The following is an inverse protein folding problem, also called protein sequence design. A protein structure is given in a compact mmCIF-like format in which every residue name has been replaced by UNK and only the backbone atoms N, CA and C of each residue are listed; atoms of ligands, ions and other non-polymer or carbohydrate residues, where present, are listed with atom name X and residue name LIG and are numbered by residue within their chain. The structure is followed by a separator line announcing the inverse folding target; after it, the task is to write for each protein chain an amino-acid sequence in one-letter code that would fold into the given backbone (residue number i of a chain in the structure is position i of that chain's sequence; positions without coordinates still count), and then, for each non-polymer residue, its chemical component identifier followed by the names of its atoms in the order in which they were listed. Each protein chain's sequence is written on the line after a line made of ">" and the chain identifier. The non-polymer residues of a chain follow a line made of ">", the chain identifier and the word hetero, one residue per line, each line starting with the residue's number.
data_IF_506770020410
#
_entry.id   IF_506770020410
#
_cell.length_a   1.000
_cell.length_b   1.000
_cell.length_c   1.000
_cell.angle_alpha   90.00
_cell.angle_beta   90.00
_cell.angle_gamma   90.00
#
_symmetry.space_group_name_H-M   'P 1'
#
loop_
_entity.id
_entity.type
_entity.pdbx_description
1 polymer ?
#
# COMPACT_ATOMS: atom_id res chain seq x y z
N UNK A 1 -20.70 -24.49 3.90
CA UNK A 1 -19.53 -23.97 4.64
C UNK A 1 -19.46 -22.66 5.36
N UNK A 2 -20.48 -21.60 5.97
CA UNK A 2 -21.08 -21.93 7.41
C UNK A 2 -20.10 -21.90 8.63
N UNK A 3 -18.74 -21.29 8.32
CA UNK A 3 -18.25 -20.93 9.61
C UNK A 3 -17.48 -19.52 9.28
N UNK A 4 -18.43 -18.33 9.41
CA UNK A 4 -18.19 -17.04 10.06
C UNK A 4 -17.24 -16.60 9.09
N UNK A 5 -17.19 -16.28 7.76
CA UNK A 5 -15.90 -15.25 6.87
C UNK A 5 -16.95 -13.98 7.60
N UNK A 6 -16.01 -13.14 8.34
CA UNK A 6 -16.39 -11.98 9.29
C UNK A 6 -16.13 -10.62 8.13
N UNK A 7 -17.20 -10.07 7.70
CA UNK A 7 -17.63 -8.97 6.91
C UNK A 7 -16.37 -7.93 6.56
N UNK A 8 -15.49 -8.12 7.04
CA UNK A 8 -14.34 -7.58 7.24
C UNK A 8 -13.37 -7.47 5.71
N UNK A 9 -13.75 -9.50 5.18
CA UNK A 9 -13.31 -9.91 3.47
C UNK A 9 -14.14 -9.67 2.60
N UNK A 10 -15.74 -8.77 2.80
CA UNK A 10 -16.43 -8.53 1.58
C UNK A 10 -15.95 -7.08 0.83
N UNK A 11 -15.05 -6.34 2.15
CA UNK A 11 -15.39 -5.27 1.43
C UNK A 11 -13.99 -5.36 0.40
N UNK A 12 -12.79 -6.03 0.85
CA UNK A 12 -11.76 -6.52 0.19
C UNK A 12 -12.48 -7.16 -1.33
N UNK A 13 -12.88 -8.04 -1.25
CA UNK A 13 -13.35 -9.10 -2.11
C UNK A 13 -13.96 -7.82 -3.01
N UNK A 14 -15.13 -7.06 -2.92
CA UNK A 14 -15.74 -6.03 -3.48
C UNK A 14 -14.86 -5.33 -4.19
N UNK A 15 -13.64 -4.45 -3.69
CA UNK A 15 -12.92 -3.74 -4.47
C UNK A 15 -12.21 -4.68 -5.20
N UNK A 16 -11.57 -5.74 -4.85
CA UNK A 16 -11.08 -6.33 -5.87
C UNK A 16 -11.50 -6.39 -7.23
N UNK A 17 -13.02 -6.83 -7.21
CA UNK A 17 -13.96 -7.20 -8.57
C UNK A 17 -13.96 -5.82 -9.23
N UNK A 18 -14.49 -4.85 -8.40
CA UNK A 18 -14.31 -3.38 -9.03
C UNK A 18 -13.31 -3.25 -9.97
N UNK A 19 -11.59 -2.99 -9.59
CA UNK A 19 -10.86 -3.21 -9.93
C UNK A 19 -10.03 -4.21 -10.76
N UNK A 20 -11.01 -5.73 -10.91
CA UNK A 20 -10.23 -6.49 -11.78
C UNK A 20 -9.71 -6.19 -13.20
N UNK A 21 -8.70 -6.82 -13.42
CA UNK A 21 -7.81 -6.38 -14.50
C UNK A 21 -7.56 -5.34 -15.04
N UNK A 22 -7.37 -3.94 -13.67
CA UNK A 22 -6.96 -2.83 -13.49
C UNK A 22 -6.43 -2.46 -12.60
N UNK A 23 -6.16 -3.22 -11.72
CA UNK A 23 -5.30 -3.00 -10.29
C UNK A 23 -3.95 -2.05 -10.74
N UNK A 24 -3.97 -0.77 -10.29
CA UNK A 24 -2.89 0.26 -10.15
C UNK A 24 -2.68 0.52 -8.88
N UNK A 25 -1.14 0.74 -8.78
CA UNK A 25 -0.79 1.93 -7.56
C UNK A 25 -1.69 2.91 -7.02
N UNK A 26 -2.29 3.51 -7.64
CA UNK A 26 -2.94 4.97 -7.49
C UNK A 26 -4.09 4.05 -6.89
N UNK A 27 -4.79 3.10 -7.36
CA UNK A 27 -6.21 2.77 -7.10
C UNK A 27 -5.95 1.92 -5.85
N UNK A 28 -5.23 1.13 -6.24
CA UNK A 28 -4.38 0.27 -4.27
C UNK A 28 -4.79 1.27 -3.20
N UNK A 29 -3.55 1.98 -3.48
CA UNK A 29 -3.00 3.40 -2.20
C UNK A 29 -5.06 3.53 -2.09
N UNK A 30 -5.50 4.42 -2.98
CA UNK A 30 -6.80 5.22 -2.38
C UNK A 30 -7.94 4.62 -2.11
N UNK A 31 -8.12 3.11 -3.11
CA UNK A 31 -9.56 2.46 -2.91
C UNK A 31 -9.34 1.16 -2.65
N UNK A 32 -8.13 0.69 -2.63
CA UNK A 32 -8.40 -0.88 -1.65
C UNK A 32 -7.91 -0.65 -0.25
N UNK A 33 -6.43 -0.02 -0.41
CA UNK A 33 -5.82 0.00 1.17
C UNK A 33 -6.54 0.61 2.25
N UNK A 34 -6.87 2.03 1.51
CA UNK A 34 -7.61 3.15 2.74
C UNK A 34 -9.10 2.64 3.09
N UNK A 35 -9.75 1.92 2.20
CA UNK A 35 -11.03 1.78 2.01
C UNK A 35 -11.33 0.21 2.91
N UNK A 36 -10.46 -0.77 3.25
CA UNK A 36 -10.23 -2.13 3.74
C UNK A 36 -9.31 -1.93 5.03
N UNK A 37 -8.89 -0.61 5.30
CA UNK A 37 -8.25 0.38 6.69
C UNK A 37 -7.09 -1.32 6.27
N UNK A 38 -6.08 -1.39 6.01
CA UNK A 38 -5.23 -2.69 6.62
C UNK A 38 -3.53 -2.00 6.34
N UNK A 39 -3.37 -2.21 7.19
CA UNK A 39 -1.82 -1.86 6.96
C UNK A 39 -1.76 -0.36 7.83
N UNK A 40 -2.61 -0.67 9.44
CA UNK A 40 -2.24 0.25 10.45
C UNK A 40 -0.83 0.84 10.49
N UNK A 41 0.42 0.41 10.79
CA UNK A 41 2.02 0.80 10.69
C UNK A 41 2.51 0.97 9.39
N UNK A 42 2.50 0.00 8.46
CA UNK A 42 2.89 0.48 7.61
C UNK A 42 2.48 -0.43 6.31
N UNK A 43 2.55 0.00 4.98
CA UNK A 43 1.68 -0.08 3.57
C UNK A 43 2.87 -0.03 2.94
N UNK A 44 3.54 -1.17 2.21
CA UNK A 44 4.13 -0.85 0.87
C UNK A 44 3.29 -1.49 -0.52
N UNK A 45 3.12 -0.64 -1.65
CA UNK A 45 2.59 -0.80 -2.73
C UNK A 45 4.00 -0.82 -4.03
N UNK A 46 4.39 -1.85 -4.33
CA UNK A 46 5.09 -2.27 -5.43
C UNK A 46 5.00 -2.35 -6.64
N UNK A 47 4.59 -1.34 -7.70
CA UNK A 47 4.33 -1.07 -9.12
C UNK A 47 5.64 -1.50 -9.49
N UNK A 48 5.91 -3.16 -10.21
CA UNK A 48 7.22 -3.87 -10.48
C UNK A 48 7.23 -3.72 -12.00
N UNK A 49 5.78 -3.26 -12.50
CA UNK A 49 5.71 -2.68 -14.47
C UNK A 49 6.93 -1.65 -14.77
N UNK A 50 6.43 -0.72 -13.71
CA UNK A 50 7.35 0.55 -14.02
C UNK A 50 8.47 0.70 -12.35
N UNK A 51 8.75 -0.15 -12.01
CA UNK A 51 9.87 -0.12 -10.79
C UNK A 51 9.53 0.72 -9.58
N UNK A 52 8.37 1.17 -9.40
CA UNK A 52 8.06 2.08 -8.68
C UNK A 52 7.92 1.34 -7.46
N UNK A 53 7.81 2.07 -5.94
CA UNK A 53 7.47 2.07 -4.56
C UNK A 53 6.67 2.99 -4.07
N UNK A 54 5.67 2.69 -3.61
CA UNK A 54 4.66 3.66 -2.79
C UNK A 54 4.73 3.07 -1.51
N UNK A 55 5.16 4.09 0.03
CA UNK A 55 5.28 3.19 1.38
C UNK A 55 4.60 4.63 1.58
N UNK A 56 4.16 4.36 3.20
CA UNK A 56 3.72 4.95 3.86
C UNK A 56 3.81 4.51 5.22
N UNK A 57 4.19 5.27 6.44
CA UNK A 57 3.99 4.68 7.61
C UNK A 57 3.27 5.44 8.45
N UNK A 58 2.83 4.43 10.05
CA UNK A 58 2.00 5.37 10.78
C UNK A 58 2.98 6.35 11.22
N UNK A 59 2.22 7.49 12.03
CA UNK A 59 2.35 8.73 12.81
C UNK A 59 3.50 8.18 13.85
N UNK A 60 4.42 8.89 13.89
CA UNK A 60 5.44 9.17 15.09
C UNK A 60 4.80 9.86 15.84
N UNK A 61 4.84 9.79 17.29
CA UNK A 61 4.20 10.27 18.71
C UNK A 61 4.07 11.82 18.65
N UNK A 62 5.22 12.33 17.86
CA UNK A 62 5.81 13.57 17.85
C UNK A 62 5.17 14.52 16.28
N UNK A 63 4.98 13.61 15.50
CA UNK A 63 4.27 14.19 14.23
C UNK A 63 2.18 14.50 14.41
N UNK A 64 2.29 15.40 13.25
CA UNK A 64 0.76 15.76 12.74
C UNK A 64 0.18 15.32 12.03
N UNK A 65 -1.45 14.93 12.13
CA UNK A 65 -1.66 14.35 11.08
C UNK A 65 -2.56 12.84 11.22
N UNK A 66 -3.47 12.36 10.22
CA UNK A 66 -3.64 10.95 10.14
C UNK A 66 -3.10 9.84 11.19
N UNK A 67 -3.19 8.97 11.96
CA UNK A 67 -2.43 8.29 13.09
C UNK A 67 -1.65 6.92 12.01
N UNK A 68 -3.09 5.92 11.05
CA UNK A 68 -2.53 5.18 10.37
C UNK A 68 -2.06 5.43 9.29
N UNK A 69 -0.97 3.98 8.43
CA UNK A 69 -0.69 4.52 7.12
C UNK A 69 -0.89 4.29 6.22
N UNK A 70 -2.41 3.68 5.94
CA UNK A 70 -3.48 3.64 4.71
C UNK A 70 -4.04 4.76 4.85
N UNK A 71 -4.41 5.81 5.90
CA UNK A 71 -4.82 7.63 5.90
C UNK A 71 -3.58 8.46 5.34
N UNK A 72 -2.47 8.03 5.16
CA UNK A 72 -1.34 9.12 5.55
C UNK A 72 -1.15 9.26 3.82
N UNK A 73 -0.29 10.13 3.76
CA UNK A 73 0.65 10.31 2.51
C UNK A 73 1.99 9.38 2.17
N UNK A 74 1.65 8.81 1.03
CA UNK A 74 2.52 8.08 0.16
C UNK A 74 3.72 8.73 -0.26
N UNK A 75 4.62 8.43 -0.38
CA UNK A 75 5.92 8.39 -0.47
C UNK A 75 6.18 7.67 -1.95
N UNK A 76 6.51 7.71 -3.30
CA UNK A 76 6.78 7.66 -4.10
C UNK A 76 8.49 6.90 -4.60
N UNK A 77 8.86 6.29 -4.40
CA UNK A 77 10.16 5.80 -4.80
C UNK A 77 10.19 5.22 -6.21
N UNK A 78 11.48 5.42 -6.55
CA UNK A 78 12.04 4.93 -8.64
C UNK A 78 12.83 3.69 -7.64
N UNK A 79 12.54 2.77 -7.55
CA UNK A 79 13.56 1.86 -7.43
C UNK A 79 14.93 1.74 -8.43
N UNK A 80 14.74 2.16 -9.00
CA UNK A 80 16.21 1.99 -10.49
C UNK A 80 17.05 2.76 -9.99
N UNK A 81 15.98 4.16 -9.31
CA UNK A 81 17.63 4.80 -9.10
C UNK A 81 18.21 4.40 -7.34
N UNK A 82 16.91 4.20 -6.53
CA UNK A 82 17.34 3.74 -5.39
C UNK A 82 18.44 2.94 -4.81
N UNK A 83 18.11 1.92 -5.95
CA UNK A 83 18.96 0.41 -6.01
C UNK A 83 20.33 0.68 -6.98
N UNK A 84 20.47 2.30 -7.31
CA UNK A 84 21.94 2.40 -8.16
C UNK A 84 23.14 2.59 -7.99
N UNK A 85 23.19 1.61 -6.81
CA UNK A 85 24.59 1.61 -6.23
C UNK A 85 25.64 1.06 -6.83
N UNK A 86 27.05 1.32 -6.82
CA UNK A 86 28.22 0.23 -7.19
C UNK A 86 28.54 -0.31 -6.71
N UNK A 87 28.31 -1.31 -7.03
CA UNK A 87 28.73 -3.00 -6.37
C UNK A 87 30.31 -2.82 -5.50
N UNK A 88 29.82 -3.51 -4.29
CA UNK A 88 31.22 -3.09 -3.24
C UNK A 88 32.14 -3.76 -3.86
N UNK A 89 32.97 -2.93 -3.77
CA UNK A 89 34.51 -3.15 -3.76
C UNK A 89 35.25 -4.55 -3.40
N UNK A 90 35.60 -5.16 -3.95
CA UNK A 90 36.49 -6.78 -3.19
C UNK A 90 37.83 -6.08 -2.63
#
# INVERSE_FOLDING_TARGET
>A
MDWLCPGYSEVLAKQLDLYHGNVTALNTIRDIVSIVQTGDLHVAVYDLSHELLYVANARGDSEQGPVYAYDRTFLQLNLTEVFSELPPSL
#
